data_IF_877897672243
#
_entry.id   IF_877897672243
#
_cell.length_a   1.000
_cell.length_b   1.000
_cell.length_c   1.000
_cell.angle_alpha   90.00
_cell.angle_beta   90.00
_cell.angle_gamma   90.00
#
_symmetry.space_group_name_H-M   'P 1'
#
loop_
_entity.id
_entity.type
_entity.pdbx_description
1 polymer ?
#
# COMPACT_ATOMS: atom_id res chain seq x y z
N UNK A 1 -13.50 -14.83 0.96
CA UNK A 1 -13.54 -15.76 -0.42
C UNK A 1 -11.92 -16.26 -0.42
N UNK A 2 -11.31 -16.74 -1.61
CA UNK A 2 -9.90 -16.33 -1.61
C UNK A 2 -9.12 -14.96 -1.37
N UNK A 3 -7.92 -14.31 -1.06
CA UNK A 3 -6.92 -13.09 -1.10
C UNK A 3 -6.18 -13.57 -1.57
N UNK A 4 -5.50 -12.15 -2.28
CA UNK A 4 -4.36 -12.19 -3.55
C UNK A 4 -3.45 -10.97 -2.47
N UNK A 5 -2.36 -11.88 -2.32
CA UNK A 5 -1.36 -11.14 -1.56
C UNK A 5 -0.30 -10.98 -2.36
N UNK A 6 0.14 -9.83 -2.67
CA UNK A 6 1.73 -9.50 -4.01
C UNK A 6 2.99 -9.06 -3.45
N UNK A 7 2.77 -9.22 -1.91
CA UNK A 7 3.74 -8.84 -1.02
C UNK A 7 3.69 -8.62 0.53
N UNK A 8 4.27 -9.25 1.59
CA UNK A 8 4.39 -8.75 2.96
C UNK A 8 5.59 -8.56 3.79
N UNK A 9 5.33 -7.68 4.97
CA UNK A 9 7.35 -7.12 5.34
C UNK A 9 6.58 -7.04 7.05
N UNK A 10 7.47 -7.82 8.03
CA UNK A 10 7.59 -7.27 9.18
C UNK A 10 8.06 -5.62 9.45
N UNK A 11 7.44 -4.98 10.48
CA UNK A 11 7.66 -4.24 10.98
C UNK A 11 9.32 -4.07 11.41
N UNK A 12 10.16 -2.83 11.52
CA UNK A 12 11.41 -2.81 11.99
C UNK A 12 11.48 -3.60 13.19
N UNK A 13 10.69 -3.03 14.07
CA UNK A 13 10.50 -3.49 15.78
C UNK A 13 10.29 -5.23 15.90
N UNK A 14 9.63 -5.95 14.77
CA UNK A 14 9.65 -6.94 14.94
C UNK A 14 7.57 -7.39 15.17
N UNK A 15 7.27 -6.34 15.23
CA UNK A 15 5.62 -6.30 16.03
C UNK A 15 4.51 -6.14 15.34
N UNK A 16 4.42 -5.72 14.12
CA UNK A 16 3.78 -5.39 13.13
C UNK A 16 3.71 -5.94 11.57
N UNK A 17 3.01 -7.03 10.89
CA UNK A 17 3.57 -7.10 9.69
C UNK A 17 2.46 -6.08 8.54
N UNK A 18 3.11 -5.59 7.62
CA UNK A 18 2.03 -4.88 6.70
C UNK A 18 1.86 -6.10 5.58
N UNK A 19 1.01 -6.21 4.50
CA UNK A 19 0.82 -6.77 3.39
C UNK A 19 -0.03 -5.87 2.42
N UNK A 20 -0.01 -5.91 1.43
CA UNK A 20 -0.39 -5.67 -0.08
C UNK A 20 -1.40 -6.50 -0.62
N UNK A 21 -2.80 -6.46 -0.63
CA UNK A 21 -3.92 -7.78 -0.75
C UNK A 21 -5.04 -6.58 -1.34
N UNK A 22 -5.35 -7.78 -1.94
CA UNK A 22 -7.08 -7.38 -2.89
C UNK A 22 -7.97 -8.37 -2.58
N UNK A 23 -8.79 -7.66 -1.78
CA UNK A 23 -10.12 -9.18 -1.25
C UNK A 23 -10.82 -9.27 -2.58
N UNK A 24 -11.25 -10.58 -2.96
CA UNK A 24 -12.02 -11.25 -3.61
C UNK A 24 -13.65 -11.06 -3.18
N UNK A 25 -13.87 -10.64 -2.30
CA UNK A 25 -15.28 -10.39 -1.71
C UNK A 25 -15.63 -9.27 -1.84
N UNK A 26 -16.78 -8.95 -1.27
CA UNK A 26 -17.24 -7.32 -1.29
C UNK A 26 -16.61 -6.13 -0.68
N UNK A 27 -14.95 -6.34 -0.42
CA UNK A 27 -14.14 -5.66 -0.41
C UNK A 27 -13.24 -5.55 -1.04
N UNK A 28 -13.36 -5.93 -3.06
CA UNK A 28 -12.56 -5.95 -4.00
C UNK A 28 -12.60 -4.56 -4.20
N UNK A 29 -11.41 -4.26 -4.82
CA UNK A 29 -11.10 -3.62 -5.30
C UNK A 29 -9.80 -3.62 -6.79
N UNK A 30 -9.84 -2.66 -8.07
CA UNK A 30 -9.07 -3.66 -8.72
C UNK A 30 -7.41 -3.60 -8.56
N UNK A 31 -6.62 -2.66 -7.76
CA UNK A 31 -5.33 -2.88 -7.45
C UNK A 31 -5.22 -3.20 -5.55
N UNK A 32 -4.24 -4.00 -5.73
CA UNK A 32 -3.75 -3.93 -4.14
C UNK A 32 -3.48 -2.64 -3.09
N UNK A 33 -4.64 -3.54 -1.71
CA UNK A 33 -4.20 -1.95 -1.04
C UNK A 33 -3.62 -2.52 0.26
N UNK A 34 -2.66 -1.55 0.94
CA UNK A 34 -1.79 -1.49 1.90
C UNK A 34 -2.85 -1.94 3.47
N UNK A 35 -2.53 -3.14 3.97
CA UNK A 35 -3.02 -3.55 5.01
C UNK A 35 -1.86 -3.81 6.47
N UNK A 36 -2.08 -3.22 7.46
CA UNK A 36 -1.02 -3.27 8.61
C UNK A 36 -1.84 -4.57 9.61
N UNK A 37 -1.30 -5.25 10.20
CA UNK A 37 -1.38 -5.95 11.37
C UNK A 37 -1.13 -6.20 12.63
N UNK A 38 -1.19 -6.17 13.95
CA UNK A 38 -0.27 -6.56 15.14
C UNK A 38 -0.16 -7.43 15.09
N UNK A 39 1.13 -8.41 15.81
CA UNK A 39 1.12 -9.56 15.22
C UNK A 39 1.36 -10.19 16.99
N UNK A 40 0.67 -9.07 17.78
CA UNK A 40 0.32 -9.59 19.59
C UNK A 40 -1.37 -9.55 19.49
N UNK A 41 -2.03 -8.96 18.65
CA UNK A 41 -3.10 -8.75 18.83
C UNK A 41 -4.16 -10.02 18.89
N UNK A 42 -5.00 -10.72 19.90
CA UNK A 42 -5.65 -11.39 19.59
C UNK A 42 -6.71 -11.60 18.13
N UNK A 43 -7.09 -10.36 17.99
CA UNK A 43 -8.39 -10.24 16.66
C UNK A 43 -7.13 -10.60 14.93
N UNK A 44 -7.80 -11.54 14.46
CA UNK A 44 -7.34 -11.53 12.82
C UNK A 44 -7.48 -10.08 12.25
N UNK A 45 -7.75 -8.87 12.92
CA UNK A 45 -8.30 -8.13 12.00
C UNK A 45 -7.32 -7.38 11.47
N UNK A 46 -7.63 -6.84 9.70
CA UNK A 46 -6.33 -5.96 8.73
C UNK A 46 -6.87 -4.38 9.11
N UNK A 47 -6.07 -3.75 9.42
CA UNK A 47 -6.27 -2.61 9.32
C UNK A 47 -5.82 -1.99 7.99
N UNK A 48 -6.53 -0.93 7.48
CA UNK A 48 -6.40 -0.27 6.28
C UNK A 48 -5.52 0.80 6.08
N UNK A 49 -4.45 1.00 5.65
CA UNK A 49 -3.54 1.95 6.31
C UNK A 49 -3.62 2.65 4.99
N UNK A 50 -3.03 2.30 3.58
CA UNK A 50 -3.32 2.88 2.23
C UNK A 50 -4.27 2.55 1.62
N UNK A 51 -5.72 2.77 1.59
CA UNK A 51 -6.47 2.54 0.44
C UNK A 51 -7.07 3.45 -0.72
N UNK A 52 -6.89 3.08 -1.47
CA UNK A 52 -7.49 4.27 -2.50
C UNK A 52 -7.37 2.88 -3.87
N UNK A 53 -8.13 3.15 -4.64
CA UNK A 53 -9.41 2.12 -5.26
C UNK A 53 -8.55 2.19 -6.31
N UNK A 54 -8.11 3.91 -6.81
CA UNK A 54 -7.72 4.46 -8.01
C UNK A 54 -6.28 4.13 -8.53
N UNK A 55 -5.67 3.15 -7.38
CA UNK A 55 -4.18 2.84 -7.80
C UNK A 55 -4.07 1.62 -7.55
N UNK A 56 -3.04 0.97 -7.72
CA UNK A 56 -2.01 -0.30 -7.44
C UNK A 56 -1.16 -0.03 -6.67
N UNK A 57 -1.29 -1.10 -5.79
CA UNK A 57 0.33 -0.97 -4.37
C UNK A 57 1.09 -1.85 -4.85
N UNK A 58 2.16 -1.90 -5.53
CA UNK A 58 2.64 -3.56 -6.36
C UNK A 58 3.96 -3.50 -5.51
N UNK A 59 4.35 -2.89 -4.25
CA UNK A 59 5.34 -2.69 -3.84
C UNK A 59 5.83 -1.72 -2.40
N UNK A 60 6.32 -2.07 -1.24
CA UNK A 60 6.41 -0.77 0.03
C UNK A 60 7.34 -1.11 0.79
N UNK A 61 8.20 -0.19 1.37
CA UNK A 61 9.05 -1.34 2.50
C UNK A 61 8.64 -0.05 3.51
N UNK A 62 9.39 -0.77 4.55
CA UNK A 62 8.74 0.26 6.46
C UNK A 62 10.22 1.10 6.12
N UNK A 63 9.95 2.40 6.70
CA UNK A 63 11.11 3.21 6.93
C UNK A 63 11.64 2.29 8.11
N UNK A 64 13.14 2.97 8.60
CA UNK A 64 13.86 2.31 9.91
C UNK A 64 13.41 2.44 11.13
N UNK A 65 12.45 3.42 11.41
CA UNK A 65 11.48 3.70 12.99
C UNK A 65 10.32 2.98 12.47
N UNK A 66 9.89 2.00 11.66
CA UNK A 66 8.35 1.68 11.82
C UNK A 66 7.17 2.54 11.77
N UNK A 67 7.62 3.97 11.37
CA UNK A 67 6.32 4.94 11.66
C UNK A 67 5.83 5.00 10.54
N UNK A 68 6.34 4.73 9.43
CA UNK A 68 5.96 5.13 7.85
C UNK A 68 6.26 4.27 7.01
N UNK A 69 5.31 4.14 6.04
CA UNK A 69 5.68 2.99 4.96
C UNK A 69 6.17 3.56 3.40
N UNK A 70 6.98 3.79 2.69
CA UNK A 70 6.98 4.10 1.29
C UNK A 70 6.52 3.00 0.08
N UNK A 71 6.12 3.35 -0.35
CA UNK A 71 4.89 2.80 -1.12
C UNK A 71 5.66 2.87 -2.53
N UNK A 72 5.14 2.15 -3.61
CA UNK A 72 5.24 2.43 -5.27
C UNK A 72 3.83 1.69 -5.71
N UNK A 73 3.47 2.95 -5.97
CA UNK A 73 1.73 3.28 -6.53
C UNK A 73 1.51 3.44 -8.00
N UNK A 74 0.77 2.88 -9.08
CA UNK A 74 0.58 2.72 -9.91
C UNK A 74 -1.24 3.40 -10.31
N UNK A 75 -1.12 4.39 -10.90
CA UNK A 75 -2.33 5.05 -10.97
C UNK A 75 -3.18 4.61 -11.93
N UNK A 76 -4.45 3.83 -12.05
CA UNK A 76 -5.21 3.48 -13.33
C UNK A 76 -6.06 4.79 -13.71
N UNK A 77 -6.49 5.66 -13.47
CA UNK A 77 -6.67 6.74 -14.38
C UNK A 77 -6.19 7.64 -14.82
N UNK A 78 -5.15 7.77 -15.22
CA UNK A 78 -4.57 8.86 -16.42
C UNK A 78 -5.17 9.65 -17.02
N UNK A 79 -5.40 11.23 -16.79
CA UNK A 79 -6.07 11.84 -17.83
C UNK A 79 -6.05 11.72 -19.38
N UNK A 80 -6.67 11.32 -20.01
CA UNK A 80 -6.73 10.39 -21.24
C UNK A 80 -6.40 11.76 -22.25
N UNK A 81 -6.75 13.25 -22.09
CA UNK A 81 -6.38 14.45 -22.81
C UNK A 81 -4.87 14.90 -22.34
N UNK A 82 -4.29 14.14 -21.47
CA UNK A 82 -2.92 14.36 -21.00
C UNK A 82 -2.31 14.13 -22.01
N UNK A 83 -2.79 12.81 -22.87
CA UNK A 83 -1.36 11.88 -23.27
C UNK A 83 -0.79 11.34 -22.70
N UNK A 84 -0.10 11.39 -21.00
CA UNK A 84 0.70 10.66 -20.79
C UNK A 84 0.09 9.65 -20.51
N UNK A 85 0.96 8.30 -20.44
CA UNK A 85 1.19 7.18 -20.15
C UNK A 85 1.06 6.95 -18.57
N UNK A 86 0.28 5.63 -17.49
CA UNK A 86 0.20 5.69 -16.56
C UNK A 86 1.95 5.58 -15.97
N UNK A 87 2.21 5.87 -14.82
CA UNK A 87 3.85 5.64 -14.22
C UNK A 87 4.26 5.18 -13.07
N UNK A 88 4.49 4.33 -12.53
CA UNK A 88 5.11 4.44 -10.93
C UNK A 88 5.39 5.64 -10.33
N UNK A 89 4.48 5.59 -9.40
CA UNK A 89 5.06 6.68 -8.41
C UNK A 89 5.32 6.19 -7.43
N UNK A 90 6.31 7.19 -6.48
CA UNK A 90 6.57 6.65 -5.02
C UNK A 90 5.78 7.28 -3.89
N UNK A 91 5.09 7.01 -3.22
CA UNK A 91 4.39 8.04 -2.11
C UNK A 91 5.25 7.71 -0.34
N UNK A 92 5.09 7.92 0.59
CA UNK A 92 4.74 7.53 2.00
C UNK A 92 3.80 8.18 1.97
N UNK A 93 3.58 6.69 3.52
CA UNK A 93 2.14 7.09 4.31
C UNK A 93 2.52 7.21 5.84
N UNK A 94 2.28 7.65 6.45
CA UNK A 94 2.77 7.96 7.60
C UNK A 94 1.59 7.31 8.50
N UNK A 95 1.53 6.08 9.20
CA UNK A 95 0.94 5.80 10.52
C UNK A 95 0.28 6.66 11.65
N UNK A 96 1.05 7.18 12.09
CA UNK A 96 0.58 8.26 13.37
C UNK A 96 -1.01 9.31 12.77
N UNK A 97 -0.48 9.47 11.14
CA UNK A 97 -1.62 10.43 10.98
C UNK A 97 -2.59 9.78 9.87
N UNK A 98 -2.29 8.79 9.72
CA UNK A 98 -2.87 8.54 8.45
C UNK A 98 -2.59 8.78 7.40
N UNK A 99 -1.96 9.75 6.63
CA UNK A 99 -1.74 10.78 5.81
C UNK A 99 -0.66 9.70 4.64
N UNK A 100 -0.98 9.90 3.58
CA UNK A 100 -0.17 9.20 2.29
C UNK A 100 0.02 10.57 1.85
N UNK A 101 1.41 11.14 1.17
CA UNK A 101 1.94 11.82 0.27
C UNK A 101 2.73 11.23 -0.75
N UNK A 102 2.78 11.71 -1.93
CA UNK A 102 4.05 11.48 -3.00
C UNK A 102 4.78 11.98 -3.02
N UNK A 103 5.50 11.81 -3.27
CA UNK A 103 7.27 12.19 -3.29
C UNK A 103 7.84 12.20 -4.30
N UNK A 104 8.02 10.82 -5.33
CA UNK A 104 8.48 11.27 -6.51
C UNK A 104 7.51 10.34 -8.00
N UNK A 105 7.07 11.26 -9.00
CA UNK A 105 6.56 10.89 -10.44
C UNK A 105 7.68 9.90 -11.17
N UNK A 106 7.21 9.05 -11.70
CA UNK A 106 8.43 7.86 -12.74
C UNK A 106 9.54 7.63 -12.08
N UNK A 107 9.17 7.16 -10.79
CA UNK A 107 10.07 6.25 -10.22
C UNK A 107 9.66 4.74 -9.66
N UNK A 108 10.85 3.99 -9.47
CA UNK A 108 10.60 2.69 -9.42
C UNK A 108 11.37 2.07 -7.93
N UNK A 109 11.00 1.17 -7.46
CA UNK A 109 11.70 0.89 -5.73
C UNK A 109 11.64 -0.87 -6.42
N UNK A 110 12.98 -1.11 -6.50
CA UNK A 110 13.45 -2.31 -6.39
C UNK A 110 12.94 -2.98 -5.29
#
# INVERSE_FOLDING_TARGET
>A
GPIDDVAAQISPDGRSVAIARRYTDSRWTQGHQLYVRALAAETAEWQAVAFDPDYNTSYFRWDEGGERLVMQRFPFFVDAESGVPARPEVWIHDLATGESREIIEDAYLP
#
